data_IF_034173481726
#
_entry.id   IF_034173481726
#
_cell.length_a   1.000
_cell.length_b   1.000
_cell.length_c   1.000
_cell.angle_alpha   90.00
_cell.angle_beta   90.00
_cell.angle_gamma   90.00
#
_symmetry.space_group_name_H-M   'P 1'
#
loop_
_entity.id
_entity.type
_entity.pdbx_description
1 polymer ?
#
# COMPACT_ATOMS: atom_id res chain seq x y z
N UNK A 1 25.20 6.65 -7.70
CA UNK A 1 24.13 6.47 -7.54
C UNK A 1 23.70 7.66 -6.37
N UNK A 2 23.06 8.31 -6.80
CA UNK A 2 22.49 9.83 -6.03
C UNK A 2 22.00 9.04 -4.79
N UNK A 3 22.70 9.50 -3.24
CA UNK A 3 21.99 9.01 -2.42
C UNK A 3 20.42 9.67 -2.11
N UNK A 4 19.71 9.02 -1.67
CA UNK A 4 18.13 8.89 -1.71
C UNK A 4 18.22 9.74 -0.14
N UNK A 5 17.47 10.83 -0.47
CA UNK A 5 17.43 12.18 0.46
C UNK A 5 16.15 12.07 1.62
N UNK A 6 16.79 11.31 2.55
CA UNK A 6 15.77 10.73 3.75
C UNK A 6 15.24 12.30 3.85
N UNK A 7 13.95 12.24 4.60
CA UNK A 7 12.96 13.53 5.34
C UNK A 7 12.76 12.84 6.38
N UNK A 8 12.67 13.71 7.52
CA UNK A 8 12.15 13.30 8.22
C UNK A 8 11.17 14.47 9.27
N UNK A 9 9.51 13.84 9.31
CA UNK A 9 8.77 15.35 9.57
C UNK A 9 8.49 14.32 11.00
N UNK A 10 7.96 15.75 11.99
CA UNK A 10 7.69 15.10 13.21
C UNK A 10 6.13 16.41 13.22
N UNK A 11 5.20 15.42 13.83
CA UNK A 11 4.10 15.85 14.27
C UNK A 11 3.98 15.64 15.50
N UNK A 12 3.25 16.81 16.09
CA UNK A 12 3.21 16.31 17.38
C UNK A 12 1.74 15.55 17.93
N UNK A 13 0.80 15.51 17.10
CA UNK A 13 -0.22 14.18 16.96
C UNK A 13 -0.68 14.09 15.92
N UNK A 14 -1.17 12.31 15.78
CA UNK A 14 -2.18 11.73 14.82
C UNK A 14 -2.97 12.71 14.06
N UNK A 15 -4.13 13.40 14.85
CA UNK A 15 -4.83 14.51 14.36
C UNK A 15 -4.25 15.53 12.98
N UNK A 16 -2.67 15.43 13.36
CA UNK A 16 -2.05 16.74 12.76
C UNK A 16 -1.09 15.75 11.62
N UNK A 17 -0.55 14.92 11.88
CA UNK A 17 -0.57 13.88 10.77
C UNK A 17 -1.15 13.49 10.01
N UNK A 18 -2.57 12.98 10.11
CA UNK A 18 -3.30 12.37 9.10
C UNK A 18 -3.99 13.37 8.07
N UNK A 19 -4.22 14.75 8.35
CA UNK A 19 -4.68 16.06 7.13
C UNK A 19 -3.23 16.28 6.31
N UNK A 20 -2.13 16.54 6.94
CA UNK A 20 -0.95 16.78 6.29
C UNK A 20 -0.50 15.22 5.71
N UNK A 21 -0.60 13.93 5.75
CA UNK A 21 -0.04 13.10 5.17
C UNK A 21 -1.34 12.93 4.11
N UNK A 22 -2.38 13.48 4.08
CA UNK A 22 -3.63 13.81 2.68
C UNK A 22 -3.36 14.21 1.97
N UNK A 23 -2.86 15.37 1.81
CA UNK A 23 -2.71 16.26 1.51
C UNK A 23 -1.38 16.30 0.29
N UNK A 24 -0.68 15.10 1.45
CA UNK A 24 1.00 14.81 0.84
C UNK A 24 0.28 14.14 -0.56
N UNK A 25 -0.44 12.79 -0.18
CA UNK A 25 -0.73 11.85 -1.15
C UNK A 25 -1.37 12.70 -2.15
N UNK A 26 -2.53 13.94 -1.87
CA UNK A 26 -3.13 14.22 -3.31
C UNK A 26 -2.73 15.38 -3.57
N UNK A 27 -1.09 15.48 -3.34
CA UNK A 27 0.06 16.66 -4.42
C UNK A 27 0.64 15.43 -4.96
N UNK A 28 1.27 14.40 -4.73
CA UNK A 28 1.38 13.34 -5.15
C UNK A 28 1.01 12.64 -6.48
N UNK A 29 -0.32 12.36 -6.26
CA UNK A 29 -1.37 12.16 -7.10
C UNK A 29 -1.28 13.06 -8.21
N UNK A 30 -1.47 14.37 -7.97
CA UNK A 30 -1.88 15.24 -9.00
C UNK A 30 -0.48 15.18 -9.93
N UNK A 31 0.91 14.84 -9.24
CA UNK A 31 1.90 15.08 -10.32
C UNK A 31 1.85 13.92 -11.16
N UNK A 32 1.48 12.58 -10.57
CA UNK A 32 1.50 11.15 -11.65
C UNK A 32 0.25 11.79 -12.13
N UNK A 33 -0.56 12.34 -12.57
CA UNK A 33 -1.42 11.89 -13.39
C UNK A 33 -1.89 13.31 -14.87
N UNK A 34 -0.83 13.77 -14.85
CA UNK A 34 -0.43 15.11 -15.78
C UNK A 34 -1.05 14.85 -17.07
N UNK A 35 -1.23 13.67 -17.76
CA UNK A 35 -1.71 13.32 -18.88
C UNK A 35 -3.08 12.29 -18.68
N UNK A 36 -3.44 11.64 -19.93
CA UNK A 36 -4.67 11.71 -20.13
C UNK A 36 -4.43 9.69 -20.17
N UNK A 37 -3.52 8.93 -19.87
CA UNK A 37 -3.30 7.87 -20.22
C UNK A 37 -2.29 7.51 -18.98
N UNK A 38 -2.08 8.70 -17.78
CA UNK A 38 -1.10 8.59 -16.88
C UNK A 38 -2.22 8.27 -15.33
N UNK A 39 -1.48 7.45 -14.68
CA UNK A 39 -2.50 6.95 -13.59
C UNK A 39 -1.71 7.28 -11.94
N UNK A 40 -2.22 6.94 -11.05
CA UNK A 40 -1.42 7.37 -9.80
C UNK A 40 -1.79 5.43 -8.94
N UNK A 41 -0.79 5.20 -8.86
CA UNK A 41 -0.60 3.47 -8.30
C UNK A 41 -0.02 4.09 -6.70
N UNK A 42 -0.75 3.68 -5.40
CA UNK A 42 -1.00 4.01 -4.20
C UNK A 42 -0.79 2.55 -3.31
N UNK A 43 0.16 2.22 -2.80
CA UNK A 43 0.50 0.85 -1.79
C UNK A 43 -0.19 1.30 -0.68
N UNK A 44 -1.07 0.69 0.31
CA UNK A 44 -1.63 0.70 1.22
C UNK A 44 -1.13 -0.57 2.24
N UNK A 45 -0.69 -0.13 3.03
CA UNK A 45 -0.66 -0.86 4.53
C UNK A 45 -1.94 -1.13 5.23
N UNK A 46 -1.88 -1.78 6.18
CA UNK A 46 -3.05 -1.94 7.35
C UNK A 46 -2.75 -1.21 8.33
N UNK A 47 -3.47 -1.77 9.42
CA UNK A 47 -3.01 -1.04 10.70
C UNK A 47 -3.76 0.51 11.10
N UNK A 48 -3.15 1.68 11.73
CA UNK A 48 -3.31 2.87 12.05
C UNK A 48 -3.62 3.86 10.55
N UNK A 49 -3.17 3.40 9.53
CA UNK A 49 -3.15 3.96 8.26
C UNK A 49 -4.71 3.70 7.84
N UNK A 50 -5.16 3.06 7.67
CA UNK A 50 -6.50 2.72 7.26
C UNK A 50 -7.55 3.84 8.44
N UNK A 51 -7.57 3.85 9.65
CA UNK A 51 -8.66 4.98 10.18
C UNK A 51 -7.99 6.03 9.99
N UNK A 52 -6.80 6.47 9.41
CA UNK A 52 -6.43 8.09 9.49
C UNK A 52 -6.71 8.36 7.76
N UNK A 53 -6.68 7.34 6.96
CA UNK A 53 -6.78 7.87 5.57
C UNK A 53 -8.47 7.66 5.40
N UNK A 54 -9.39 6.71 5.75
CA UNK A 54 -10.28 6.57 6.06
C UNK A 54 -10.91 7.97 6.47
N UNK A 55 -10.60 8.91 7.71
CA UNK A 55 -11.13 10.17 8.30
C UNK A 55 -10.42 11.54 7.18
N UNK A 56 -8.56 11.29 6.63
CA UNK A 56 -8.64 12.36 6.38
C UNK A 56 -8.72 12.38 4.76
N UNK A 57 -8.13 11.50 4.26
CA UNK A 57 -7.90 11.66 2.81
C UNK A 57 -9.26 12.39 2.37
N UNK A 58 -10.53 11.89 2.49
CA UNK A 58 -11.92 11.95 1.66
C UNK A 58 -11.89 13.83 2.20
N UNK A 59 -11.33 14.60 3.16
CA UNK A 59 -11.29 16.08 3.76
C UNK A 59 -10.77 16.70 2.50
N UNK A 60 -9.77 15.92 1.81
CA UNK A 60 -9.13 17.15 1.00
C UNK A 60 -10.21 17.70 -0.49
N UNK A 61 -10.02 18.89 -0.26
CA UNK A 61 -11.02 19.39 -1.30
C UNK A 61 -10.36 19.06 -2.57
N UNK A 62 -11.46 18.75 -3.49
CA UNK A 62 -11.35 18.61 -4.91
C UNK A 62 -10.75 17.21 -5.52
N UNK A 63 -10.97 16.39 -4.92
CA UNK A 63 -9.80 14.84 -4.76
C UNK A 63 -10.62 14.23 -5.40
N UNK A 64 -9.85 13.59 -6.92
CA UNK A 64 -10.40 13.15 -7.97
C UNK A 64 -9.69 11.99 -7.89
N UNK A 65 -9.98 10.45 -7.94
CA UNK A 65 -9.72 9.55 -7.66
C UNK A 65 -9.78 8.71 -9.09
N UNK A 66 -10.09 9.29 -10.29
CA UNK A 66 -10.58 8.05 -10.96
C UNK A 66 -9.73 7.70 -12.00
N UNK A 67 -8.03 7.95 -11.80
CA UNK A 67 -6.89 7.57 -12.69
C UNK A 67 -6.12 6.85 -11.17
N UNK A 68 -6.54 6.83 -9.67
CA UNK A 68 -5.72 6.12 -8.66
C UNK A 68 -6.04 4.29 -9.29
N UNK A 69 -5.21 4.17 -9.15
CA UNK A 69 -4.55 2.45 -8.56
C UNK A 69 -4.19 1.88 -7.20
N UNK A 70 -5.19 1.69 -6.10
CA UNK A 70 -4.87 1.03 -5.36
C UNK A 70 -4.08 -0.15 -4.95
N UNK A 71 -3.32 -0.36 -4.51
CA UNK A 71 -3.21 -2.30 -4.12
C UNK A 71 -2.44 -1.89 -2.71
N UNK A 72 -2.33 -2.96 -2.29
CA UNK A 72 -2.01 -3.91 -0.81
C UNK A 72 -0.43 -3.92 -0.50
N UNK A 73 -0.03 -3.66 0.81
CA UNK A 73 1.56 -3.68 0.89
C UNK A 73 1.95 -5.34 1.71
N UNK A 74 0.82 -5.71 2.18
CA UNK A 74 0.53 -7.05 2.74
C UNK A 74 -1.41 -7.01 2.93
N UNK A 75 -1.31 -7.97 3.26
CA UNK A 75 -2.72 -8.51 3.90
C UNK A 75 -2.32 -9.93 4.37
N UNK A 76 -3.69 -9.84 5.60
CA UNK A 76 -3.66 -10.96 6.31
C UNK A 76 -4.55 -12.00 5.31
N UNK A 77 -4.37 -13.50 5.04
CA UNK A 77 -5.44 -14.02 4.36
C UNK A 77 -6.72 -14.76 4.95
N UNK A 78 -7.40 -14.13 5.68
CA UNK A 78 -8.60 -13.99 5.88
C UNK A 78 -9.98 -13.38 5.42
N UNK A 79 -10.88 -13.81 5.97
CA UNK A 79 -12.44 -13.26 5.13
C UNK A 79 -12.47 -11.72 4.88
N UNK A 80 -12.65 -11.05 3.68
CA UNK A 80 -12.40 -9.62 3.50
C UNK A 80 -13.40 -9.36 4.82
N UNK A 81 -14.73 -9.73 5.41
CA UNK A 81 -15.54 -9.20 6.61
C UNK A 81 -14.91 -9.33 7.97
N UNK A 82 -13.82 -10.28 7.89
CA UNK A 82 -12.64 -10.40 9.04
C UNK A 82 -12.08 -8.21 9.55
N UNK A 83 -12.26 -8.26 10.82
CA UNK A 83 -12.00 -7.00 10.93
C UNK A 83 -10.27 -7.01 10.97
N UNK A 84 -9.07 -8.05 10.71
CA UNK A 84 -8.17 -8.38 10.61
C UNK A 84 -7.44 -7.84 9.11
N UNK A 85 -8.92 -8.10 7.94
CA UNK A 85 -8.77 -7.73 6.86
C UNK A 85 -8.16 -6.16 6.29
N UNK A 86 -7.10 -5.66 6.10
CA UNK A 86 -6.43 -4.53 5.40
C UNK A 86 -8.05 -4.37 4.55
N UNK A 87 -7.91 -4.85 3.29
CA UNK A 87 -8.86 -4.35 2.10
C UNK A 87 -10.25 -4.38 2.60
N UNK A 88 -10.94 -5.43 3.67
CA UNK A 88 -11.94 -5.17 4.08
C UNK A 88 -12.77 -3.87 4.32
N UNK A 89 -11.63 -3.66 5.63
CA UNK A 89 -11.62 -2.52 6.37
C UNK A 89 -11.63 -0.79 5.63
N UNK A 90 -10.08 -1.21 4.65
CA UNK A 90 -10.74 -0.10 3.49
C UNK A 90 -12.13 -0.05 2.46
N UNK A 91 -12.37 -0.81 2.53
CA UNK A 91 -13.23 -1.23 1.20
C UNK A 91 -14.36 -0.26 2.23
N UNK A 92 -14.73 -0.98 3.71
CA UNK A 92 -15.96 -0.24 4.29
C UNK A 92 -16.19 1.01 4.72
N UNK A 93 -15.12 1.45 5.42
CA UNK A 93 -14.60 2.94 5.61
C UNK A 93 -13.96 3.72 4.71
N UNK A 94 -13.52 3.56 3.57
CA UNK A 94 -13.04 4.61 2.74
C UNK A 94 -13.52 4.25 1.33
N UNK A 95 -13.50 3.20 0.37
CA UNK A 95 -13.75 2.99 -0.82
C UNK A 95 -14.97 2.96 -1.09
N UNK A 96 -15.95 2.84 -0.62
CA UNK A 96 -17.63 2.65 -0.43
C UNK A 96 -18.20 3.94 -0.27
N UNK A 97 -17.14 4.62 0.71
CA UNK A 97 -18.29 5.91 1.27
C UNK A 97 -17.58 7.19 1.04
N UNK A 98 -16.72 7.62 -0.35
CA UNK A 98 -15.66 8.26 -0.44
C UNK A 98 -15.24 8.41 -2.08
N UNK A 99 -14.96 10.03 -2.17
CA UNK A 99 -14.57 9.76 -4.08
C UNK A 99 -13.41 9.03 -4.10
N UNK A 100 -13.34 8.04 -3.28
CA UNK A 100 -12.31 6.65 -3.92
C UNK A 100 -12.82 5.42 -4.39
N UNK A 101 -13.97 5.39 -4.52
CA UNK A 101 -15.13 4.61 -5.04
C UNK A 101 -15.24 4.35 -6.62
N UNK A 102 -14.12 5.87 -6.73
CA UNK A 102 -13.88 5.23 -8.52
C UNK A 102 -12.73 4.72 -9.01
N UNK A 103 -11.70 4.67 -8.03
CA UNK A 103 -10.43 4.12 -7.74
C UNK A 103 -10.36 2.69 -8.20
N UNK A 104 -9.24 2.34 -8.96
CA UNK A 104 -9.59 0.88 -9.60
C UNK A 104 -8.53 0.50 -8.25
N UNK A 105 -9.02 -0.99 -8.05
CA UNK A 105 -8.15 -1.94 -6.87
C UNK A 105 -7.51 -3.25 -7.28
N UNK A 106 -6.68 -3.15 -6.96
CA UNK A 106 -5.68 -4.49 -7.16
C UNK A 106 -6.12 -5.67 -5.57
N UNK A 107 -7.22 -6.09 -6.05
CA UNK A 107 -7.58 -7.20 -4.43
C UNK A 107 -6.69 -8.18 -4.51
N UNK A 108 -5.90 -8.86 -3.65
CA UNK A 108 -5.30 -9.70 -2.93
C UNK A 108 -6.54 -11.41 -3.23
N UNK A 109 -6.03 -12.52 -3.74
CA UNK A 109 -6.85 -13.24 -3.98
C UNK A 109 -6.31 -14.20 -2.81
N UNK A 110 -8.12 -14.33 -2.04
CA UNK A 110 -8.20 -15.19 -0.78
C UNK A 110 -7.85 -16.71 -1.20
N UNK A 111 -7.00 -17.00 -1.38
CA UNK A 111 -6.62 -18.39 -1.87
C UNK A 111 -5.39 -18.68 -0.31
N UNK A 112 -5.12 -20.26 -0.47
CA UNK A 112 -4.25 -20.57 0.16
C UNK A 112 -2.51 -20.00 -0.45
N UNK A 113 -1.63 -19.35 0.38
CA UNK A 113 -0.79 -18.51 0.83
C UNK A 113 -0.07 -18.31 -0.63
N UNK A 114 0.10 -19.73 -1.40
CA UNK A 114 0.62 -20.00 -3.16
C UNK A 114 0.13 -18.87 -4.05
N UNK A 115 -1.52 -20.07 -4.00
CA UNK A 115 -2.34 -18.98 -5.13
C UNK A 115 -2.11 -16.94 -5.29
N UNK A 116 -2.96 -16.67 -3.60
CA UNK A 116 -2.66 -15.56 -3.36
C UNK A 116 -1.46 -14.56 -3.73
N UNK A 117 -0.20 -15.07 -3.78
CA UNK A 117 0.94 -14.68 -4.05
C UNK A 117 1.57 -14.31 -5.80
N UNK A 118 0.86 -15.30 -6.21
CA UNK A 118 0.92 -15.84 -7.86
C UNK A 118 0.13 -14.50 -9.09
N UNK A 119 -1.02 -14.64 -8.10
CA UNK A 119 -2.20 -13.90 -8.42
C UNK A 119 -1.66 -12.43 -8.49
N UNK A 120 -1.35 -11.90 -7.42
CA UNK A 120 -1.06 -10.58 -6.80
C UNK A 120 0.28 -10.71 -8.18
N UNK A 121 1.64 -10.89 -7.85
CA UNK A 121 2.49 -11.24 -8.34
C UNK A 121 1.95 -10.97 -10.06
N UNK A 122 1.20 -11.97 -10.93
CA UNK A 122 0.84 -11.16 -12.28
C UNK A 122 0.21 -9.85 -12.28
N UNK A 123 -0.32 -9.45 -11.52
CA UNK A 123 -1.35 -8.09 -11.32
C UNK A 123 -0.40 -6.72 -11.33
N UNK A 124 1.04 -6.75 -10.59
CA UNK A 124 1.87 -6.16 -10.46
C UNK A 124 2.20 -6.54 -11.84
N UNK A 125 3.36 -7.13 -12.24
CA UNK A 125 3.74 -7.25 -13.96
C UNK A 125 2.87 -6.81 -15.09
N UNK A 126 1.45 -6.55 -15.15
CA UNK A 126 0.42 -6.23 -15.79
C UNK A 126 0.29 -4.78 -15.60
N UNK A 127 0.66 -4.45 -14.66
CA UNK A 127 0.56 -2.93 -14.25
C UNK A 127 0.99 -1.86 -15.66
N UNK A 128 0.08 -1.21 -16.11
CA UNK A 128 0.51 -0.43 -17.09
C UNK A 128 1.70 0.22 -17.32
N UNK A 129 2.48 0.37 -16.57
CA UNK A 129 4.19 0.94 -16.87
C UNK A 129 4.93 -0.12 -17.54
N UNK A 130 5.82 -0.29 -18.19
CA UNK A 130 6.67 -0.97 -18.95
C UNK A 130 8.36 -0.52 -18.29
N UNK A 131 8.65 -0.71 -17.48
CA UNK A 131 10.12 -0.08 -16.80
C UNK A 131 10.18 0.59 -15.64
N UNK A 132 10.54 0.26 -14.49
CA UNK A 132 10.05 1.27 -12.92
C UNK A 132 9.09 2.23 -12.66
N UNK A 133 8.47 2.24 -11.64
CA UNK A 133 8.25 1.26 -10.68
C UNK A 133 6.56 0.82 -10.62
N UNK A 134 5.90 -0.08 -9.93
CA UNK A 134 4.58 -0.56 -10.03
C UNK A 134 3.78 0.09 -9.25
N UNK A 135 4.60 1.01 -8.01
CA UNK A 135 3.37 1.87 -7.18
C UNK A 135 4.33 3.60 -7.37
N UNK A 136 3.47 4.51 -7.52
CA UNK A 136 4.02 5.75 -7.33
C UNK A 136 4.08 5.91 -5.86
N UNK A 137 3.25 6.10 -5.17
CA UNK A 137 3.79 5.97 -3.91
C UNK A 137 3.14 5.01 -2.70
N UNK A 138 4.11 4.31 -1.57
CA UNK A 138 3.73 3.22 -0.96
C UNK A 138 3.98 3.90 0.46
N UNK A 139 2.60 3.69 1.09
CA UNK A 139 2.52 3.81 2.74
C UNK A 139 2.67 2.93 3.41
N UNK A 140 3.70 3.04 4.35
CA UNK A 140 4.28 1.71 5.32
C UNK A 140 3.76 1.88 6.38
N UNK A 141 3.43 1.07 7.01
CA UNK A 141 3.25 1.16 8.46
C UNK A 141 4.38 0.33 8.81
N UNK A 142 5.12 0.53 10.60
CA UNK A 142 5.76 0.05 11.07
C UNK A 142 5.48 -0.54 12.51
N UNK A 143 5.65 -2.12 12.50
CA UNK A 143 5.38 -2.35 13.64
C UNK A 143 6.49 -1.44 15.34
N UNK A 144 6.12 -2.17 16.41
CA UNK A 144 7.02 -1.70 17.41
C UNK A 144 8.21 -2.63 17.39
N UNK A 145 8.24 -3.63 16.76
CA UNK A 145 9.78 -4.59 16.42
C UNK A 145 10.11 -4.24 15.21
N UNK A 146 10.03 -3.35 14.39
CA UNK A 146 10.42 -2.54 13.24
C UNK A 146 10.22 -3.63 12.00
N UNK A 147 9.37 -4.05 12.17
CA UNK A 147 8.07 -4.76 10.86
C UNK A 147 7.90 -3.44 9.87
N UNK A 148 8.10 -3.77 8.42
CA UNK A 148 6.97 -3.14 7.73
C UNK A 148 6.51 -4.27 7.20
N UNK A 149 5.28 -4.23 6.34
CA UNK A 149 4.07 -5.27 5.78
C UNK A 149 4.34 -6.20 6.79
N UNK A 150 4.42 -7.52 6.27
CA UNK A 150 5.12 -8.91 6.73
C UNK A 150 6.21 -9.39 6.67
N UNK A 151 6.93 -8.25 6.48
CA UNK A 151 8.47 -8.23 6.22
C UNK A 151 9.53 -8.52 7.80
N UNK A 152 9.36 -8.80 8.83
CA UNK A 152 9.18 -9.33 10.42
C UNK A 152 11.12 -9.56 10.24
N UNK A 153 12.12 -8.94 11.35
CA UNK A 153 13.33 -8.98 11.18
C UNK A 153 14.11 -10.59 11.50
N UNK A 154 13.01 -11.01 12.19
CA UNK A 154 13.32 -12.51 12.08
C UNK A 154 12.82 -13.58 11.04
N UNK A 155 12.26 -13.45 10.42
CA UNK A 155 11.34 -13.70 9.59
C UNK A 155 12.48 -14.27 7.91
N UNK A 156 12.86 -15.05 7.11
CA UNK A 156 13.72 -15.15 6.28
C UNK A 156 12.80 -14.59 4.85
N UNK A 157 11.72 -14.19 5.08
CA UNK A 157 11.06 -13.34 4.27
C UNK A 157 11.47 -12.15 3.90
N UNK A 158 12.01 -11.83 4.64
CA UNK A 158 12.51 -10.23 4.36
C UNK A 158 13.99 -10.16 3.76
N UNK A 159 14.54 -11.20 3.49
CA UNK A 159 15.61 -11.42 2.44
C UNK A 159 15.40 -11.90 1.37
N UNK A 160 13.98 -12.19 0.81
CA UNK A 160 13.63 -12.36 -0.39
C UNK A 160 14.15 -11.01 -1.30
N UNK A 161 14.97 -11.75 -2.09
CA UNK A 161 15.71 -10.52 -3.33
C UNK A 161 15.01 -10.58 -4.83
N UNK A 162 14.23 -11.59 -5.29
CA UNK A 162 13.98 -12.23 -6.32
C UNK A 162 12.39 -12.23 -6.85
N UNK A 163 11.94 -12.48 -5.83
CA UNK A 163 9.85 -12.71 -6.22
C UNK A 163 9.45 -11.21 -5.50
N UNK A 164 8.71 -10.27 -6.35
CA UNK A 164 8.23 -9.63 -6.38
C UNK A 164 6.68 -9.84 -4.86
N UNK A 165 6.32 -10.61 -4.60
CA UNK A 165 5.13 -10.79 -3.68
C UNK A 165 5.78 -12.35 -2.97
N UNK A 166 5.37 -12.19 -1.68
CA UNK A 166 6.08 -13.55 -0.69
C UNK A 166 4.42 -14.22 0.15
N UNK A 167 4.67 -15.24 0.22
CA UNK A 167 3.56 -15.66 1.17
C UNK A 167 4.45 -16.24 2.15
N UNK A 168 3.77 -15.93 3.94
CA UNK A 168 4.10 -16.10 4.70
C UNK A 168 2.75 -17.26 5.53
N UNK A 169 3.28 -18.35 5.50
CA UNK A 169 2.02 -19.51 6.00
C UNK A 169 2.83 -19.89 7.73
N UNK A 170 4.28 -19.45 7.44
CA UNK A 170 4.62 -19.58 9.55
C UNK A 170 4.92 -17.63 9.75
N UNK A 171 4.11 -17.03 9.90
CA UNK A 171 3.79 -15.59 10.02
C UNK A 171 4.39 -15.82 11.62
N UNK A 172 4.82 -14.85 12.31
CA UNK A 172 5.28 -14.33 13.83
C UNK A 172 3.61 -14.34 14.27
N UNK A 173 3.28 -13.05 13.47
CA UNK A 173 1.52 -12.65 14.16
C UNK A 173 1.00 -13.31 13.21
N UNK A 174 0.03 -14.18 13.30
CA UNK A 174 -0.56 -15.12 12.85
C UNK A 174 -2.27 -14.24 12.32
N UNK A 175 -2.66 -14.12 11.73
CA UNK A 175 -2.97 -15.49 10.63
C UNK A 175 -1.61 -15.50 9.46
N UNK A 176 -1.90 -16.69 8.56
CA UNK A 176 -1.44 -16.39 6.82
C UNK A 176 -1.14 -14.96 6.24
N UNK A 177 -0.10 -14.58 6.01
CA UNK A 177 -0.34 -13.36 5.19
C UNK A 177 0.62 -13.28 3.11
N UNK A 178 0.24 -12.21 2.75
CA UNK A 178 0.81 -12.02 1.82
C UNK A 178 1.56 -10.41 1.59
N UNK A 179 2.88 -10.34 1.45
CA UNK A 179 3.64 -9.50 1.25
C UNK A 179 4.19 -8.85 -0.29
N UNK A 180 4.11 -7.71 -0.28
CA UNK A 180 5.46 -7.25 -0.98
C UNK A 180 6.61 -7.27 -0.85
N UNK A 181 7.33 -7.35 -1.63
CA UNK A 181 9.31 -8.10 -0.84
C UNK A 181 9.81 -6.43 -1.34
N UNK A 182 11.41 -7.05 -0.62
CA UNK A 182 12.07 -5.56 -0.67
C UNK A 182 12.14 -5.10 -2.36
N UNK A 183 12.05 -5.97 -3.02
CA UNK A 183 12.36 -5.54 -4.53
C UNK A 183 10.68 -4.52 -5.25
N UNK A 184 9.94 -4.87 -4.75
CA UNK A 184 8.83 -3.96 -5.04
C UNK A 184 9.16 -2.67 -4.05
N UNK A 185 9.47 -2.59 -2.54
CA UNK A 185 9.53 -1.73 -2.10
C UNK A 185 10.36 -0.99 -1.86
N UNK A 186 11.78 -1.13 -2.35
CA UNK A 186 12.87 -0.54 -2.60
C UNK A 186 12.64 0.17 -4.11
N UNK A 187 12.01 -0.22 -5.47
CA UNK A 187 11.99 0.32 -6.42
C UNK A 187 10.37 1.77 -6.62
N UNK A 188 9.75 1.89 -5.65
CA UNK A 188 8.67 2.66 -5.36
C UNK A 188 9.88 4.00 -5.32
N UNK A 189 9.09 4.95 -5.89
CA UNK A 189 9.92 6.63 -6.44
C UNK A 189 9.29 7.61 -4.86
N UNK A 190 10.61 7.68 -3.88
CA UNK A 190 10.49 8.62 -3.00
C UNK A 190 11.26 10.00 -3.48
N UNK A 191 10.21 10.24 -4.75
CA UNK A 191 10.81 11.39 -5.36
C UNK A 191 10.39 12.95 -4.93
N UNK A 192 11.39 13.42 -4.63
CA UNK A 192 10.89 14.96 -3.77
C UNK A 192 10.79 16.21 -4.69
#
# INVERSE_FOLDING_TARGET
MAAASQRVLVFPSSSELGPALARFIAARARESCGSERARFTLGLSGGSLVSMLSRDLPAVPGLDCRKWLLGFCDERLVPFQDPESSYGLYKTNLLSRSPLERARCWQLTLAACGGGREDYATKLREAPRRGDPVFDLLLLGMGSDGHTCSLFPEHPCWRESEKLVAGLKDSPNLPQRVTLTLPVLNAAPCRQ
#
